data_IF_263864089337
#
_entry.id   IF_263864089337
#
_cell.length_a   1.000
_cell.length_b   1.000
_cell.length_c   1.000
_cell.angle_alpha   90.00
_cell.angle_beta   90.00
_cell.angle_gamma   90.00
#
_symmetry.space_group_name_H-M   'P 1'
#
loop_
_entity.id
_entity.type
_entity.pdbx_description
1 polymer ?
#
# COMPACT_ATOMS: atom_id res chain seq x y z
N UNK A 1 4.74 13.04 14.18
CA UNK A 1 5.54 11.60 13.91
C UNK A 1 6.55 11.71 13.00
N UNK A 2 8.04 11.48 12.78
CA UNK A 2 8.29 11.02 11.48
C UNK A 2 7.60 10.40 10.55
N UNK A 3 7.38 11.10 9.48
CA UNK A 3 6.77 10.64 8.41
C UNK A 3 7.83 9.44 7.69
N UNK A 4 7.54 8.62 7.02
CA UNK A 4 8.29 8.13 6.15
C UNK A 4 9.14 8.39 5.28
N UNK A 5 10.42 7.90 5.51
CA UNK A 5 11.66 9.29 4.54
C UNK A 5 11.14 8.57 3.26
N UNK A 6 10.34 8.70 2.64
CA UNK A 6 9.61 8.60 0.88
C UNK A 6 8.91 9.73 1.01
N UNK A 7 9.20 10.58 0.52
CA UNK A 7 7.74 11.82 0.03
C UNK A 7 6.81 11.44 -1.16
N UNK A 8 7.13 10.19 -1.93
CA UNK A 8 5.63 9.74 -2.73
C UNK A 8 4.62 9.31 -2.24
N UNK A 9 4.67 7.98 -1.07
CA UNK A 9 3.94 7.89 -0.03
C UNK A 9 3.23 8.86 0.42
N UNK A 10 3.35 10.08 0.56
CA UNK A 10 2.61 11.41 0.95
C UNK A 10 2.20 11.85 0.17
N UNK A 11 3.19 12.07 -1.02
CA UNK A 11 1.97 12.73 -2.59
C UNK A 11 0.82 11.97 -2.84
N UNK A 12 0.85 10.52 -2.78
CA UNK A 12 0.21 9.94 -3.62
C UNK A 12 -1.07 9.84 -2.90
N UNK A 13 -1.08 9.82 -1.04
CA UNK A 13 -2.28 10.19 -0.51
C UNK A 13 -2.68 11.75 -0.68
N UNK A 14 -2.14 12.82 -0.95
CA UNK A 14 -2.80 14.13 -1.15
C UNK A 14 -3.08 13.97 -2.33
N UNK A 15 -2.84 13.35 -3.32
CA UNK A 15 -3.07 13.20 -5.18
C UNK A 15 -4.48 12.40 -4.51
N UNK A 16 -4.83 11.09 -3.99
CA UNK A 16 -5.95 10.26 -3.55
C UNK A 16 -7.01 11.33 -3.25
N UNK A 17 -7.08 12.38 -1.69
CA UNK A 17 -7.88 13.38 -1.62
C UNK A 17 -8.60 13.92 -2.12
N UNK A 18 -7.59 14.29 -2.98
CA UNK A 18 -7.99 15.90 -4.16
C UNK A 18 -8.59 15.06 -5.38
N UNK A 19 -8.42 13.70 -5.69
CA UNK A 19 -9.18 13.09 -6.53
C UNK A 19 -10.73 12.56 -6.12
N UNK A 20 -10.64 12.19 -4.69
CA UNK A 20 -11.71 11.50 -4.03
C UNK A 20 -12.95 12.90 -3.86
N UNK A 21 -11.98 13.95 -3.75
CA UNK A 21 -13.41 15.23 -3.68
C UNK A 21 -13.85 15.91 -4.79
N UNK A 22 -12.78 15.25 -6.07
CA UNK A 22 -13.27 15.82 -7.44
C UNK A 22 -14.71 16.41 -7.73
N UNK A 23 -15.33 17.26 -8.04
CA UNK A 23 -16.34 17.95 -8.77
C UNK A 23 -16.56 17.68 -10.42
N UNK A 24 -17.75 18.39 -10.49
CA UNK A 24 -17.96 18.42 -12.31
C UNK A 24 -19.02 17.29 -12.71
N UNK A 25 -18.66 16.82 -13.85
CA UNK A 25 -19.42 15.66 -14.28
C UNK A 25 -19.45 14.55 -14.08
N UNK A 26 -20.81 13.90 -13.75
CA UNK A 26 -20.82 12.48 -13.47
C UNK A 26 -19.89 11.42 -13.81
N UNK A 27 -19.43 11.39 -15.01
CA UNK A 27 -18.11 10.17 -15.75
C UNK A 27 -16.86 10.86 -15.10
N UNK A 28 -16.59 12.36 -14.82
CA UNK A 28 -15.09 12.78 -14.58
C UNK A 28 -15.07 12.43 -12.91
N UNK A 29 -16.34 12.72 -12.21
CA UNK A 29 -16.11 12.19 -10.72
C UNK A 29 -15.49 10.97 -10.38
N UNK A 30 -16.80 10.13 -11.49
CA UNK A 30 -16.37 8.37 -11.96
C UNK A 30 -15.28 8.04 -11.61
N UNK A 31 -14.28 8.63 -13.47
CA UNK A 31 -13.01 8.14 -12.86
C UNK A 31 -11.57 8.54 -12.20
N UNK A 32 -12.20 10.14 -11.49
CA UNK A 32 -11.30 10.57 -10.74
C UNK A 32 -11.34 9.78 -9.01
N UNK A 33 -12.68 9.02 -8.49
CA UNK A 33 -13.00 8.13 -7.36
C UNK A 33 -12.38 6.90 -7.54
N UNK A 34 -12.16 6.65 -9.08
CA UNK A 34 -11.50 4.68 -9.12
C UNK A 34 -10.21 5.13 -9.46
N UNK A 35 -9.71 6.05 -9.77
CA UNK A 35 -7.97 6.97 -9.61
C UNK A 35 -7.43 7.03 -8.05
N UNK A 36 -8.26 7.97 -7.20
CA UNK A 36 -8.45 7.59 -5.92
C UNK A 36 -7.84 6.55 -5.40
N UNK A 37 -8.69 5.20 -5.27
CA UNK A 37 -8.52 4.47 -4.96
C UNK A 37 -7.04 3.75 -5.59
N UNK A 38 -6.98 3.50 -6.59
CA UNK A 38 -5.93 3.01 -7.10
C UNK A 38 -4.61 3.65 -6.65
N UNK A 39 -4.38 5.39 -6.55
CA UNK A 39 -3.33 5.77 -5.78
C UNK A 39 -3.27 5.86 -4.47
N UNK A 40 -4.36 5.27 -3.41
CA UNK A 40 -3.98 5.19 -2.32
C UNK A 40 -3.89 3.19 -1.83
N UNK A 41 -3.87 2.80 -2.90
CA UNK A 41 -3.26 1.41 -2.84
C UNK A 41 -2.10 1.20 -3.34
N UNK A 42 -1.35 1.72 -4.18
CA UNK A 42 0.09 2.84 -4.58
C UNK A 42 0.83 3.10 -3.53
N UNK A 43 -0.23 3.89 -2.68
CA UNK A 43 0.89 4.61 -1.24
C UNK A 43 1.13 3.69 -0.29
N UNK A 44 0.29 2.83 -0.39
CA UNK A 44 0.76 1.51 0.93
C UNK A 44 1.44 0.49 0.62
N UNK A 45 2.00 0.26 -1.04
CA UNK A 45 2.96 -0.21 -1.74
C UNK A 45 3.75 -0.16 -1.87
N UNK A 46 4.04 1.53 -1.89
CA UNK A 46 5.40 2.28 -1.98
C UNK A 46 6.08 2.24 -0.48
N UNK A 47 5.13 2.56 0.57
CA UNK A 47 5.33 2.01 1.81
C UNK A 47 5.82 0.59 2.12
N UNK A 48 5.55 -0.30 1.79
CA UNK A 48 6.08 -1.30 2.17
C UNK A 48 7.24 -1.81 1.67
N UNK A 49 7.63 -1.43 0.12
CA UNK A 49 8.98 -0.85 -0.93
C UNK A 49 10.03 -0.51 0.35
N UNK A 50 9.16 1.06 0.59
CA UNK A 50 10.27 1.87 1.68
C UNK A 50 10.90 0.92 2.96
N UNK A 51 10.02 0.45 3.40
CA UNK A 51 10.55 -0.23 4.78
C UNK A 51 11.29 -1.32 4.33
N UNK A 52 10.86 -2.35 3.50
CA UNK A 52 12.24 -2.96 3.42
C UNK A 52 13.39 -2.27 2.71
N UNK A 53 13.38 -1.81 1.64
CA UNK A 53 14.95 -0.87 1.10
C UNK A 53 15.29 -0.17 2.19
N UNK A 54 14.69 -0.12 3.48
CA UNK A 54 15.16 0.71 4.70
C UNK A 54 16.17 -0.19 5.50
N UNK A 55 15.44 -1.37 5.83
CA UNK A 55 15.81 -2.41 6.82
C UNK A 55 16.95 -3.07 6.26
N UNK A 56 17.02 -3.30 4.42
CA UNK A 56 18.38 -3.68 3.44
C UNK A 56 19.27 -2.10 3.68
N UNK A 57 19.28 -1.42 4.09
CA UNK A 57 20.29 -0.09 4.88
C UNK A 57 20.51 0.59 3.23
N UNK A 58 19.49 0.30 2.24
CA UNK A 58 19.29 0.81 0.61
C UNK A 58 19.11 1.82 0.59
N UNK A 59 18.02 2.54 1.15
CA UNK A 59 17.12 3.71 1.34
C UNK A 59 18.36 4.53 1.36
N UNK A 60 18.15 6.02 0.45
CA UNK A 60 18.83 6.86 -0.49
C UNK A 60 20.17 6.02 -0.94
N UNK A 61 20.24 5.08 -1.19
CA UNK A 61 21.46 4.89 -1.90
C UNK A 61 20.99 4.41 -3.61
N UNK A 62 21.79 4.51 -5.03
CA UNK A 62 21.62 4.11 -5.92
C UNK A 62 20.22 3.41 -6.57
N UNK A 63 19.65 4.12 -7.06
CA UNK A 63 18.38 3.62 -8.02
C UNK A 63 18.40 2.28 -8.44
N UNK A 64 19.88 1.96 -8.56
CA UNK A 64 20.06 0.73 -9.56
C UNK A 64 20.16 -0.50 -7.91
N UNK A 65 20.12 0.24 -6.82
CA UNK A 65 19.69 -0.56 -5.73
C UNK A 65 18.36 -1.02 -5.15
N UNK A 66 17.69 -0.13 -4.98
CA UNK A 66 16.47 -0.04 -4.61
C UNK A 66 15.60 -0.14 -5.81
N UNK A 67 15.17 -0.17 -7.13
CA UNK A 67 14.64 -0.59 -8.03
C UNK A 67 14.36 -2.33 -7.77
N UNK A 68 15.56 -3.07 -7.88
CA UNK A 68 15.40 -4.59 -7.97
C UNK A 68 14.40 -5.05 -6.64
N UNK A 69 13.87 -4.67 -5.66
CA UNK A 69 13.27 -4.56 -4.52
C UNK A 69 11.87 -4.27 -5.18
N UNK A 70 11.65 -2.84 -5.46
CA UNK A 70 10.54 -2.23 -6.16
C UNK A 70 10.13 -3.75 -7.20
N UNK A 71 10.61 -4.34 -8.29
CA UNK A 71 10.20 -5.01 -8.94
C UNK A 71 10.13 -6.58 -8.69
N UNK A 72 10.80 -6.97 -7.44
CA UNK A 72 10.26 -8.29 -6.70
C UNK A 72 9.07 -8.17 -6.17
N UNK A 73 8.74 -7.21 -5.33
CA UNK A 73 7.84 -7.12 -4.39
C UNK A 73 6.54 -7.41 -5.70
N UNK A 74 5.62 -8.58 -5.59
CA UNK A 74 4.32 -8.06 -6.08
C UNK A 74 3.03 -8.65 -4.72
N UNK A 75 2.16 -7.69 -5.78
CA UNK A 75 1.18 -7.62 -5.03
C UNK A 75 0.26 -8.81 -4.46
N UNK A 76 0.23 -9.76 -5.26
CA UNK A 76 -0.33 -11.01 -4.84
C UNK A 76 0.92 -11.74 -3.96
N UNK A 77 1.62 -11.66 -3.55
CA UNK A 77 2.75 -12.25 -2.93
C UNK A 77 2.75 -11.94 -1.31
N UNK A 78 3.16 -10.36 -1.73
CA UNK A 78 2.75 -9.71 -0.39
C UNK A 78 1.71 -9.79 0.34
N UNK A 79 0.23 -9.64 0.04
CA UNK A 79 -1.40 -10.00 -0.16
C UNK A 79 -1.24 -11.60 0.89
N UNK A 80 -0.37 -13.04 0.10
CA UNK A 80 -0.74 -13.74 0.39
C UNK A 80 0.19 -13.90 1.76
N UNK A 81 1.63 -13.27 1.94
CA UNK A 81 2.75 -13.26 3.18
C UNK A 81 1.80 -12.85 4.37
N UNK A 82 1.19 -11.47 4.07
CA UNK A 82 0.72 -10.90 5.17
C UNK A 82 -0.43 -11.36 5.81
N UNK A 83 -1.22 -11.95 5.22
CA UNK A 83 -2.27 -13.52 5.75
C UNK A 83 -1.27 -14.65 6.36
N UNK A 84 -0.30 -14.82 6.16
CA UNK A 84 0.31 -15.91 6.61
C UNK A 84 0.30 -16.09 8.19
N UNK A 85 0.93 -16.77 8.76
CA UNK A 85 1.07 -17.41 10.29
C UNK A 85 2.25 -16.12 10.59
N UNK A 86 3.51 -16.32 9.65
CA UNK A 86 4.66 -15.72 10.51
C UNK A 86 4.50 -14.27 10.21
N UNK A 87 3.57 -13.55 9.53
CA UNK A 87 3.09 -12.03 9.84
C UNK A 87 2.22 -11.99 10.93
N UNK A 88 1.32 -12.79 11.41
CA UNK A 88 0.93 -12.94 13.31
C UNK A 88 1.61 -13.20 14.08
N UNK A 89 2.67 -13.51 13.86
CA UNK A 89 4.11 -13.88 14.66
C UNK A 89 5.35 -12.27 14.96
N UNK A 90 4.58 -11.87 13.66
CA UNK A 90 5.61 -10.10 14.02
C UNK A 90 4.57 -9.38 14.81
N UNK A 91 3.55 -9.52 15.22
CA UNK A 91 2.67 -8.90 16.05
C UNK A 91 1.29 -8.36 15.07
N UNK A 92 0.32 -7.92 15.71
CA UNK A 92 -1.09 -7.40 15.66
C UNK A 92 -1.10 -6.39 14.43
N UNK A 93 -0.15 -5.34 14.45
CA UNK A 93 -0.06 -4.50 13.95
C UNK A 93 0.30 -4.47 12.54
N UNK A 94 1.13 -5.65 12.23
CA UNK A 94 1.33 -6.18 11.07
C UNK A 94 0.03 -6.96 10.35
N UNK A 95 -0.91 -7.44 11.18
CA UNK A 95 -1.53 -8.15 10.58
C UNK A 95 -3.10 -7.64 10.36
N UNK A 96 -2.69 -6.03 10.79
CA UNK A 96 -3.53 -5.10 10.35
C UNK A 96 -2.74 -3.91 9.30
N UNK A 97 -1.79 -4.28 9.00
CA UNK A 97 -1.06 -3.33 7.48
C UNK A 97 -1.85 -4.33 6.49
N UNK A 98 -1.73 -6.39 7.12
CA UNK A 98 -2.24 -7.40 5.95
C UNK A 98 -3.16 -7.06 5.47
N UNK A 99 -4.56 -6.87 6.11
CA UNK A 99 -5.86 -7.18 5.98
C UNK A 99 -5.94 -5.81 5.56
N UNK A 100 -5.15 -4.50 6.02
CA UNK A 100 -5.66 -3.23 4.62
C UNK A 100 -5.08 -3.40 3.55
N UNK A 101 -4.26 -3.98 3.42
CA UNK A 101 -3.24 -3.83 2.18
C UNK A 101 -4.43 -4.88 1.18
N UNK A 102 -4.89 -6.39 2.00
CA UNK A 102 -5.62 -6.76 0.99
C UNK A 102 -6.73 -6.20 0.68
N UNK A 103 -7.59 -5.25 1.06
CA UNK A 103 -8.79 -4.89 0.88
C UNK A 103 -8.37 -3.69 0.14
N UNK A 104 -7.35 -2.93 0.44
CA UNK A 104 -6.93 -2.48 -0.87
C UNK A 104 -6.91 -2.50 -2.11
N UNK A 105 -6.41 -3.65 -1.93
CA UNK A 105 -6.01 -4.44 -3.42
C UNK A 105 -7.21 -5.29 -4.43
N UNK A 106 -8.35 -5.64 -3.42
CA UNK A 106 -9.60 -5.71 -4.11
C UNK A 106 -10.10 -4.32 -4.45
N UNK A 107 -10.21 -3.81 -3.67
CA UNK A 107 -10.91 -2.17 -4.02
C UNK A 107 -10.61 -1.94 -5.28
N UNK A 108 -8.97 -1.43 -5.52
CA UNK A 108 -7.82 -1.37 -6.67
C UNK A 108 -8.23 -2.24 -7.79
N UNK A 109 -8.73 -3.77 -7.69
CA UNK A 109 -8.93 -4.45 -8.58
C UNK A 109 -10.53 -4.10 -9.49
N UNK A 110 -11.78 -4.11 -8.18
CA UNK A 110 -12.79 -3.53 -8.39
C UNK A 110 -12.60 -2.56 -9.28
N UNK A 111 -12.10 -1.45 -8.77
CA UNK A 111 -11.98 0.18 -9.29
C UNK A 111 -11.13 0.08 -10.74
N UNK A 112 -10.24 -0.40 -10.95
CA UNK A 112 -9.61 -0.11 -12.29
C UNK A 112 -10.17 -1.25 -13.48
N UNK A 113 -10.72 -2.56 -12.83
CA UNK A 113 -11.47 -3.58 -13.83
C UNK A 113 -12.76 -3.91 -14.42
N UNK A 114 -13.67 -3.19 -13.06
CA UNK A 114 -15.23 -3.19 -13.56
C UNK A 114 -15.77 -2.63 -14.33
N UNK A 115 -17.06 -2.89 -15.23
CA UNK A 115 -17.47 -2.18 -15.97
C UNK A 115 -17.97 -0.60 -15.95
N UNK A 116 -18.01 0.44 -16.90
CA UNK A 116 -18.38 1.70 -16.62
C UNK A 116 -19.05 1.69 -15.75
N UNK A 117 -20.29 0.80 -15.33
CA UNK A 117 -21.82 0.40 -15.34
C UNK A 117 -21.15 0.49 -13.11
N UNK A 118 -20.58 0.51 -13.00
CA UNK A 118 -19.59 0.15 -11.95
C UNK A 118 -20.31 1.30 -10.70
N UNK A 119 -20.71 1.31 -9.62
CA UNK A 119 -21.26 2.24 -8.93
C UNK A 119 -20.45 2.66 -7.57
N UNK A 120 -19.67 3.96 -7.45
CA UNK A 120 -18.63 4.16 -7.05
C UNK A 120 -19.11 5.56 -5.98
N UNK A 121 -19.11 5.68 -5.01
CA UNK A 121 -19.40 6.51 -4.01
C UNK A 121 -18.56 7.16 -3.38
N UNK A 122 -18.58 8.69 -3.38
CA UNK A 122 -17.81 9.31 -2.43
C UNK A 122 -16.92 8.91 -1.60
N UNK A 123 -18.20 8.76 -0.24
CA UNK A 123 -17.96 8.35 0.85
C UNK A 123 -17.13 7.34 1.39
N UNK A 124 -17.54 6.01 0.20
CA UNK A 124 -17.13 4.70 0.14
C UNK A 124 -15.67 5.02 -0.52
N UNK A 125 -15.31 6.28 -1.37
CA UNK A 125 -13.90 6.11 -1.63
C UNK A 125 -12.82 6.58 -0.85
N UNK A 126 -14.03 8.06 0.13
CA UNK A 126 -13.11 8.08 1.07
C UNK A 126 -12.56 7.44 2.20
N UNK A 127 -13.18 6.15 2.71
CA UNK A 127 -13.23 5.75 3.60
C UNK A 127 -12.07 4.56 2.80
N UNK A 128 -11.48 4.33 1.54
CA UNK A 128 -10.73 3.44 1.24
C UNK A 128 -9.59 4.77 1.36
N UNK A 129 -9.38 5.84 1.30
CA UNK A 129 -8.23 6.71 1.61
C UNK A 129 -7.52 6.71 2.89
N UNK A 130 -9.01 6.95 3.84
CA UNK A 130 -8.41 6.57 5.12
C UNK A 130 -8.03 5.24 5.78
N UNK A 131 -8.48 4.66 5.19
CA UNK A 131 -7.72 3.19 5.34
C UNK A 131 -6.42 3.11 5.04
N UNK A 132 -5.62 3.95 3.72
CA UNK A 132 -4.67 3.89 3.09
C UNK A 132 -3.64 4.64 4.14
N UNK A 133 -4.18 5.49 4.72
CA UNK A 133 -3.65 6.52 5.47
C UNK A 133 -2.80 5.88 7.08
N UNK A 134 -4.02 5.09 7.30
CA UNK A 134 -3.86 4.65 8.46
C UNK A 134 -2.98 3.52 8.10
N UNK A 135 -3.03 2.72 7.29
CA UNK A 135 -1.82 1.82 7.05
C UNK A 135 -0.60 1.94 6.83
N UNK A 136 -0.40 3.54 6.19
CA UNK A 136 0.83 3.85 6.46
C UNK A 136 1.27 4.31 7.66
N UNK A 137 0.51 4.81 8.53
CA UNK A 137 0.57 5.13 9.91
C UNK A 137 1.15 4.16 10.57
N UNK A 138 0.49 3.12 10.54
CA UNK A 138 0.88 1.83 11.06
C UNK A 138 2.15 1.02 10.56
N UNK A 139 2.80 1.43 9.04
CA UNK A 139 3.92 1.16 8.68
C UNK A 139 5.10 1.84 9.57
N UNK A 140 4.89 3.55 9.35
CA UNK A 140 5.77 4.15 10.46
C UNK A 140 6.19 4.02 11.79
N UNK A 141 4.78 3.21 12.45
CA UNK A 141 4.87 2.51 13.66
C UNK A 141 5.88 1.64 14.01
N UNK A 142 5.82 0.87 13.07
CA UNK A 142 6.86 -0.27 13.03
C UNK A 142 8.27 -0.10 13.46
N UNK A 143 8.61 -0.93 14.30
CA UNK A 143 10.29 -0.60 15.13
C UNK A 143 11.06 -1.03 14.66
N UNK A 144 12.02 -1.02 14.61
CA UNK A 144 13.77 -1.66 13.83
C UNK A 144 13.73 -2.85 13.46
N UNK A 145 13.00 -3.61 14.82
CA UNK A 145 13.36 -5.49 14.40
C UNK A 145 11.54 -5.74 13.79
N UNK A 146 10.90 -5.48 13.93
CA UNK A 146 9.44 -5.55 12.93
C UNK A 146 9.69 -5.37 11.59
N UNK A 147 10.75 -4.18 10.97
CA UNK A 147 10.75 -4.12 9.66
C UNK A 147 11.67 -4.75 9.34
N UNK A 148 12.63 -5.33 10.24
CA UNK A 148 14.12 -6.23 9.29
C UNK A 148 13.06 -7.90 9.45
N UNK A 149 11.98 -8.00 10.02
CA UNK A 149 11.35 -9.22 9.88
C UNK A 149 10.47 -8.98 8.78
N UNK A 150 9.37 -7.79 8.80
CA UNK A 150 8.75 -7.70 7.42
C UNK A 150 9.64 -7.49 6.35
N UNK A 151 10.80 -7.19 5.98
CA UNK A 151 11.45 -7.27 4.95
C UNK A 151 12.25 -8.69 4.52
N UNK A 152 12.55 -9.67 5.58
CA UNK A 152 12.81 -10.93 4.91
C UNK A 152 11.64 -11.93 4.86
N UNK A 153 10.20 -11.57 5.24
CA UNK A 153 9.15 -12.39 5.10
C UNK A 153 8.70 -11.74 3.78
N UNK A 154 8.99 -10.43 3.34
CA UNK A 154 8.43 -10.66 1.92
C UNK A 154 9.53 -10.52 0.26
N UNK A 155 11.13 -10.46 0.98
CA UNK A 155 11.78 -10.72 -0.36
C UNK A 155 11.96 -11.87 -0.30
N UNK A 156 12.19 -13.19 0.75
CA UNK A 156 12.70 -13.94 1.30
C UNK A 156 11.27 -15.41 0.31
N UNK A 157 12.07 -15.99 -0.77
CA UNK A 157 11.27 -17.36 -1.04
C UNK A 157 11.03 -18.10 -0.12
N UNK A 158 9.75 -18.70 -0.17
CA UNK A 158 9.65 -20.14 1.03
C UNK A 158 9.99 -20.99 0.15
N UNK A 159 11.01 -22.28 0.38
CA UNK A 159 11.59 -23.53 -0.54
C UNK A 159 10.16 -24.49 -0.80
N UNK A 160 9.95 -24.28 -2.30
CA UNK A 160 9.12 -25.22 -2.52
C UNK A 160 9.72 -26.91 -1.72
N UNK A 161 8.12 -27.30 -1.12
CA UNK A 161 8.45 -28.46 -0.37
C UNK A 161 8.59 -29.81 -1.23
#
# INVERSE_FOLDING_TARGET
>A
MPRLGNALVHDLLVVADMLAEQGGRRNLRKAAMRRAVSRACDAVFHGLCFVCTRALGLWRRDAALTEPVYRLLDHGQIRKRLAGREAAELGPIVVEIGAAFACLQDRRHQADYSPPSLNIHRDATRNVVARAKQAVCDLESLDDDQCRRLDVLLITKTRLA
#
